data_IF_208867431039
#
_entry.id   IF_208867431039
#
_cell.length_a   1.000
_cell.length_b   1.000
_cell.length_c   1.000
_cell.angle_alpha   90.00
_cell.angle_beta   90.00
_cell.angle_gamma   90.00
#
_symmetry.space_group_name_H-M   'P 1'
#
loop_
_entity.id
_entity.type
_entity.pdbx_description
1 polymer ?
#
# COMPACT_ATOMS: atom_id res chain seq x y z
N UNK A 1 13.17 -22.48 -11.11
CA UNK A 1 12.40 -22.19 -9.30
C UNK A 1 10.66 -22.43 -9.24
N UNK A 2 10.57 -22.45 -8.33
CA UNK A 2 9.25 -22.98 -7.88
C UNK A 2 8.04 -21.50 -7.91
N UNK A 3 7.18 -22.06 -8.46
CA UNK A 3 6.07 -21.01 -8.39
C UNK A 3 5.81 -20.01 -7.14
N UNK A 4 6.24 -20.66 -5.83
CA UNK A 4 5.71 -19.90 -4.74
C UNK A 4 7.03 -18.52 -4.54
N UNK A 5 8.66 -18.67 -5.33
CA UNK A 5 9.31 -17.82 -5.41
C UNK A 5 9.06 -16.84 -6.15
N UNK A 6 8.29 -16.99 -7.28
CA UNK A 6 7.72 -16.30 -8.21
C UNK A 6 7.06 -15.21 -7.47
N UNK A 7 5.53 -15.66 -6.57
CA UNK A 7 4.77 -15.10 -6.58
C UNK A 7 4.98 -14.31 -4.93
N UNK A 8 6.08 -14.87 -4.14
CA UNK A 8 6.45 -13.86 -3.25
C UNK A 8 7.71 -12.68 -3.76
N UNK A 9 8.34 -12.88 -4.96
CA UNK A 9 9.43 -12.04 -5.62
C UNK A 9 8.19 -10.86 -6.01
N UNK A 10 7.09 -11.36 -7.03
CA UNK A 10 5.82 -10.72 -7.13
C UNK A 10 5.41 -9.19 -6.66
N UNK A 11 4.99 -10.16 -5.17
CA UNK A 11 4.33 -9.66 -4.20
C UNK A 11 5.23 -8.42 -3.35
N UNK A 12 6.35 -8.75 -3.22
CA UNK A 12 7.50 -7.52 -2.62
C UNK A 12 7.85 -6.51 -3.85
N UNK A 13 7.86 -7.06 -4.89
CA UNK A 13 7.71 -5.89 -5.93
C UNK A 13 6.92 -4.51 -6.05
N UNK A 14 5.66 -5.36 -6.11
CA UNK A 14 3.97 -4.79 -5.82
C UNK A 14 3.98 -3.74 -4.33
N UNK A 15 4.51 -4.72 -3.24
CA UNK A 15 4.54 -3.77 -2.15
C UNK A 15 5.39 -2.52 -2.19
N UNK A 16 6.73 -3.27 -2.48
CA UNK A 16 7.50 -1.91 -2.70
C UNK A 16 7.49 -0.64 -3.70
N UNK A 17 6.71 -0.70 -5.05
CA UNK A 17 5.91 0.22 -5.62
C UNK A 17 4.93 0.57 -5.16
N UNK A 18 4.08 0.17 -4.60
CA UNK A 18 2.83 0.71 -3.43
C UNK A 18 3.40 1.56 -2.14
N UNK A 19 4.66 0.60 -1.20
CA UNK A 19 4.74 1.91 -0.32
C UNK A 19 5.66 3.20 -1.22
N UNK A 20 6.50 3.07 -2.31
CA UNK A 20 7.19 3.77 -2.46
C UNK A 20 6.37 5.02 -3.40
N UNK A 21 5.38 5.02 -3.84
CA UNK A 21 4.25 6.08 -4.60
C UNK A 21 3.64 6.90 -3.06
N UNK A 22 3.22 6.23 -1.91
CA UNK A 22 2.31 6.74 -1.02
C UNK A 22 3.82 7.42 -0.16
N UNK A 23 4.66 7.07 -0.01
CA UNK A 23 5.86 8.03 0.78
C UNK A 23 6.30 9.55 -0.24
N UNK A 24 6.47 9.35 -1.46
CA UNK A 24 6.58 10.24 -2.66
C UNK A 24 5.51 11.10 -2.63
N UNK A 25 4.34 10.47 -2.39
CA UNK A 25 2.86 11.34 -2.33
C UNK A 25 2.92 12.13 -0.91
N UNK A 26 2.91 11.69 0.13
CA UNK A 26 3.12 12.47 1.18
C UNK A 26 4.58 13.51 1.45
N UNK A 27 5.52 12.80 1.02
CA UNK A 27 7.25 13.83 0.52
C UNK A 27 6.69 15.12 -0.37
N UNK A 28 5.52 15.12 -0.98
CA UNK A 28 5.39 16.23 -1.73
C UNK A 28 4.34 17.29 -1.52
N UNK A 29 3.05 16.82 -0.30
CA UNK A 29 2.40 17.20 0.53
C UNK A 29 3.04 18.23 1.50
N UNK A 30 4.11 17.06 2.32
CA UNK A 30 4.86 17.92 3.15
C UNK A 30 5.91 19.02 3.06
N UNK A 31 6.14 18.70 1.72
CA UNK A 31 7.07 19.88 1.25
C UNK A 31 6.25 21.03 0.97
N UNK A 32 4.94 21.13 0.18
CA UNK A 32 4.37 22.35 0.20
C UNK A 32 3.49 22.58 1.32
N UNK A 33 3.70 22.12 2.68
CA UNK A 33 3.31 22.49 3.71
C UNK A 33 4.76 23.53 4.53
N UNK A 34 5.94 22.55 4.11
CA UNK A 34 7.05 23.57 4.76
C UNK A 34 7.69 22.58 5.84
N UNK A 35 6.85 21.28 6.02
CA UNK A 35 7.58 20.64 7.03
C UNK A 35 8.30 19.41 6.28
N UNK A 36 9.10 19.33 5.42
CA UNK A 36 9.68 18.16 4.20
C UNK A 36 9.84 16.93 5.65
N UNK A 37 8.91 15.93 5.40
CA UNK A 37 8.98 14.81 5.83
C UNK A 37 8.48 14.51 7.05
N UNK A 38 7.44 15.47 7.78
CA UNK A 38 6.65 15.52 8.51
C UNK A 38 5.69 14.62 8.93
N UNK A 39 4.85 13.99 7.70
CA UNK A 39 4.15 13.01 7.78
C UNK A 39 4.69 11.43 8.78
N UNK A 40 5.85 11.53 8.08
CA UNK A 40 6.62 10.10 8.35
C UNK A 40 7.28 9.82 9.93
N UNK A 41 7.72 11.37 10.33
CA UNK A 41 8.05 11.41 11.95
C UNK A 41 6.88 11.64 12.24
N UNK A 42 5.81 11.97 12.03
CA UNK A 42 4.72 12.49 12.48
C UNK A 42 3.88 10.65 13.00
N UNK A 43 3.68 10.00 11.79
CA UNK A 43 3.99 8.68 12.24
C UNK A 43 4.44 7.46 13.16
N UNK A 44 6.09 7.94 12.63
CA UNK A 44 6.94 7.24 13.76
C UNK A 44 6.75 7.86 14.87
N UNK A 45 6.37 8.77 15.65
CA UNK A 45 6.26 9.05 16.78
C UNK A 45 4.90 8.42 17.42
N UNK A 46 3.75 8.37 16.80
CA UNK A 46 2.90 8.00 17.11
C UNK A 46 2.96 5.76 16.82
N UNK A 47 3.82 5.44 16.73
CA UNK A 47 4.22 4.19 16.91
C UNK A 47 4.57 4.04 17.83
N UNK A 48 6.12 4.93 17.97
CA UNK A 48 7.23 4.81 19.08
C UNK A 48 6.56 4.96 20.53
N UNK A 49 5.04 5.65 20.37
CA UNK A 49 4.37 6.02 21.67
C UNK A 49 3.15 4.30 22.12
N UNK A 50 3.38 3.71 21.21
CA UNK A 50 2.60 2.32 21.48
C UNK A 50 3.87 1.28 21.72
N UNK A 51 4.72 1.52 21.54
CA UNK A 51 6.26 0.70 22.13
C UNK A 51 7.19 1.14 23.03
N UNK A 52 7.25 2.04 23.22
CA UNK A 52 8.92 2.59 23.87
C UNK A 52 8.49 3.53 25.09
N UNK A 53 7.53 3.05 26.03
CA UNK A 53 6.78 3.36 27.61
C UNK A 53 7.15 5.14 27.61
N UNK A 54 6.84 5.47 26.70
CA UNK A 54 7.08 7.33 27.12
C UNK A 54 8.18 7.52 26.12
N UNK A 55 9.58 6.97 25.54
CA UNK A 55 10.26 7.44 25.18
C UNK A 55 10.29 7.84 23.58
N UNK A 56 10.18 8.69 23.41
CA UNK A 56 10.02 9.95 22.63
C UNK A 56 11.72 9.43 21.59
N UNK A 57 11.63 9.21 20.18
CA UNK A 57 12.75 9.05 19.14
C UNK A 57 12.93 9.99 18.49
N UNK A 58 14.46 10.76 17.92
CA UNK A 58 14.91 11.58 17.56
C UNK A 58 13.83 11.85 16.35
N UNK A 59 13.71 12.85 15.30
CA UNK A 59 13.34 12.89 13.81
C UNK A 59 13.45 12.07 13.36
N UNK A 60 15.88 12.33 13.20
CA UNK A 60 15.85 10.35 12.48
C UNK A 60 14.86 9.89 12.42
N UNK A 61 14.97 8.90 13.88
CA UNK A 61 14.76 7.92 14.68
C UNK A 61 13.41 7.40 14.46
N UNK A 62 12.44 8.32 14.24
CA UNK A 62 10.88 8.63 13.91
C UNK A 62 10.48 8.39 12.45
N UNK A 63 11.55 9.31 12.02
CA UNK A 63 11.29 8.88 10.20
C UNK A 63 11.45 7.29 9.82
N UNK A 64 12.88 6.75 10.36
CA UNK A 64 13.44 5.48 9.54
C UNK A 64 12.56 4.69 10.46
N UNK A 65 12.10 4.78 11.55
CA UNK A 65 11.53 3.68 12.24
C UNK A 65 10.08 3.70 11.50
N UNK A 66 9.67 4.60 11.15
CA UNK A 66 8.20 4.58 10.16
C UNK A 66 8.13 3.73 8.73
N UNK A 67 9.47 4.69 8.16
CA UNK A 67 9.74 3.93 6.96
C UNK A 67 10.20 2.89 7.05
N UNK A 68 10.64 1.96 7.78
CA UNK A 68 10.58 1.01 7.65
C UNK A 68 9.57 0.12 7.80
N UNK A 69 9.46 0.19 9.33
CA UNK A 69 7.56 -0.21 9.12
C UNK A 69 6.50 0.00 8.40
N UNK A 70 6.53 0.81 7.58
CA UNK A 70 5.43 1.43 6.11
C UNK A 70 6.24 0.23 5.21
N UNK A 71 7.57 -0.32 4.64
CA UNK A 71 8.16 -0.92 3.82
C UNK A 71 7.72 -2.06 4.44
N UNK A 72 7.88 -3.00 5.71
CA UNK A 72 7.54 -3.65 5.65
C UNK A 72 6.15 -4.34 5.51
N UNK A 73 5.26 -3.39 5.53
CA UNK A 73 3.63 -4.06 6.20
C UNK A 73 3.43 -3.71 4.23
N UNK A 74 3.55 -3.24 3.48
CA UNK A 74 3.29 -3.11 2.18
C UNK A 74 3.84 -4.40 1.47
N UNK A 75 5.03 -4.85 1.76
CA UNK A 75 6.09 -5.92 1.32
C UNK A 75 5.16 -7.12 1.73
N UNK A 76 4.34 -7.21 2.53
CA UNK A 76 3.69 -8.28 3.22
C UNK A 76 2.51 -8.38 2.51
N UNK A 77 1.57 -7.30 2.20
CA UNK A 77 0.46 -6.99 1.94
C UNK A 77 0.84 -7.12 0.41
N UNK A 78 2.11 -6.98 -0.29
CA UNK A 78 1.99 -7.32 -1.60
C UNK A 78 2.35 -8.68 -1.77
N UNK A 79 2.81 -9.49 -1.25
CA UNK A 79 2.97 -11.10 -1.32
C UNK A 79 1.34 -11.76 -0.83
N UNK A 80 0.85 -10.92 0.19
CA UNK A 80 -0.42 -11.50 0.53
C UNK A 80 -1.42 -11.62 -0.66
N UNK A 81 -1.34 -10.26 -1.02
CA UNK A 81 -1.84 -10.21 -2.78
C UNK A 81 -1.66 -10.44 -3.73
N UNK A 82 -0.16 -11.00 -3.99
CA UNK A 82 -0.31 -11.94 -5.24
C UNK A 82 -0.61 -13.44 -4.98
N UNK A 83 -0.52 -13.56 -3.82
CA UNK A 83 -0.88 -15.24 -3.06
C UNK A 83 -2.77 -15.19 -3.42
N UNK A 84 -2.64 -14.44 -3.07
CA UNK A 84 -4.54 -14.59 -3.53
C UNK A 84 -4.68 -14.66 -5.04
N UNK A 85 -4.24 -12.99 -5.65
CA UNK A 85 -4.41 -13.40 -7.13
C UNK A 85 -3.51 -14.42 -7.97
N UNK A 86 -2.49 -15.11 -7.73
CA UNK A 86 -2.15 -16.34 -8.08
C UNK A 86 -3.24 -17.54 -7.45
N UNK A 87 -3.27 -17.45 -6.36
CA UNK A 87 -4.66 -18.81 -5.82
C UNK A 87 -5.99 -18.83 -6.58
N UNK A 88 -6.40 -17.68 -7.20
CA UNK A 88 -8.04 -17.03 -7.84
C UNK A 88 -7.17 -17.57 -9.38
N UNK A 89 -6.25 -18.04 -10.23
CA UNK A 89 -5.79 -17.95 -11.28
C UNK A 89 -6.73 -18.76 -12.60
N UNK A 90 -8.42 -19.61 -11.76
CA UNK A 90 -8.66 -20.54 -12.54
C UNK A 90 -10.36 -19.89 -12.19
N UNK A 91 -10.76 -18.55 -12.02
CA UNK A 91 -12.07 -18.14 -11.81
C UNK A 91 -12.25 -16.72 -12.21
N UNK A 92 -13.20 -15.77 -13.13
CA UNK A 92 -12.80 -14.58 -13.21
C UNK A 92 -13.67 -13.71 -12.16
N UNK A 93 -13.82 -14.45 -10.48
CA UNK A 93 -13.60 -14.04 -9.76
C UNK A 93 -12.82 -13.47 -9.18
N UNK A 94 -11.73 -13.74 -9.42
CA UNK A 94 -10.21 -12.97 -8.52
C UNK A 94 -10.20 -11.63 -8.53
N UNK A 95 -10.89 -10.61 -9.60
CA UNK A 95 -10.96 -9.02 -10.06
C UNK A 95 -12.26 -9.08 -9.00
N UNK A 96 -12.90 -9.32 -8.60
CA UNK A 96 -13.70 -9.14 -7.41
C UNK A 96 -13.05 -9.58 -5.78
N UNK A 97 -11.94 -10.45 -5.72
CA UNK A 97 -11.68 -10.76 -4.45
C UNK A 97 -10.35 -9.70 -4.64
N UNK A 98 -9.76 -9.34 -5.76
CA UNK A 98 -9.21 -8.49 -5.80
C UNK A 98 -9.62 -6.55 -5.36
N UNK A 99 -10.45 -6.40 -6.10
CA UNK A 99 -11.76 -5.21 -5.40
C UNK A 99 -11.78 -5.41 -4.30
N UNK A 100 -12.08 -6.48 -3.17
CA UNK A 100 -12.74 -6.72 -1.89
C UNK A 100 -11.67 -6.58 -0.96
N UNK A 101 -10.35 -7.08 -1.47
CA UNK A 101 -9.15 -6.99 -0.88
C UNK A 101 -8.41 -5.21 -0.58
N UNK A 102 -8.54 -5.11 -1.92
CA UNK A 102 -8.31 -3.12 -1.71
C UNK A 102 -9.11 -2.50 -1.18
N UNK A 103 -10.67 -2.81 -1.19
CA UNK A 103 -11.49 -1.97 -0.05
C UNK A 103 -11.59 -2.42 0.98
N UNK A 104 -11.26 -3.62 1.65
CA UNK A 104 -11.03 -4.15 3.18
C UNK A 104 -9.38 -3.51 3.67
N UNK A 105 -8.22 -3.26 2.50
CA UNK A 105 -7.34 -2.43 2.57
C UNK A 105 -7.34 -1.09 2.91
N UNK A 106 -8.18 -0.69 2.28
CA UNK A 106 -8.34 0.89 2.48
C UNK A 106 -8.66 1.01 4.00
N UNK A 107 -10.17 0.58 3.89
CA UNK A 107 -10.68 0.76 5.17
C UNK A 107 -10.21 0.68 6.48
N UNK A 108 -9.43 -0.49 6.32
CA UNK A 108 -8.18 -0.73 7.56
C UNK A 108 -7.19 0.09 7.68
N UNK A 109 -6.67 0.49 6.33
CA UNK A 109 -5.32 1.68 6.71
C UNK A 109 -5.86 2.67 7.00
N UNK A 110 -7.18 3.40 6.32
CA UNK A 110 -7.64 4.53 6.95
C UNK A 110 -7.59 4.25 8.54
N UNK A 111 -8.53 3.65 8.63
CA UNK A 111 -9.25 3.10 10.48
C UNK A 111 -7.39 3.49 11.18
N UNK A 112 -6.70 2.51 10.71
CA UNK A 112 -5.15 2.69 11.40
C UNK A 112 -5.32 3.81 11.05
N UNK A 113 -4.72 4.48 10.36
CA UNK A 113 -3.79 5.94 10.33
C UNK A 113 -4.64 6.76 10.91
N UNK A 114 -6.13 7.10 11.17
CA UNK A 114 -6.96 7.42 12.26
C UNK A 114 -6.40 7.54 13.37
N UNK A 115 -6.42 5.95 13.85
CA UNK A 115 -6.22 5.77 15.12
C UNK A 115 -4.75 5.96 15.71
N UNK A 116 -3.65 6.09 14.87
CA UNK A 116 -2.24 6.22 14.71
C UNK A 116 -2.44 7.79 14.72
N UNK A 117 -3.24 9.24 14.37
CA UNK A 117 -2.70 9.94 14.52
C UNK A 117 -3.97 10.68 15.47
N UNK A 118 -4.50 10.09 16.44
CA UNK A 118 -5.39 10.87 17.07
C UNK A 118 -5.01 12.10 17.28
N UNK A 119 -6.06 13.00 17.07
CA UNK A 119 -6.37 14.22 17.65
C UNK A 119 -5.47 15.31 16.12
N UNK A 120 -4.78 14.64 15.11
CA UNK A 120 -4.69 16.13 14.16
C UNK A 120 -5.49 16.23 13.24
N UNK A 121 -5.45 17.64 12.80
CA UNK A 121 -6.40 18.17 11.48
C UNK A 121 -5.74 18.39 10.71
N UNK A 122 -4.21 17.51 10.05
CA UNK A 122 -3.36 17.50 9.94
C UNK A 122 -2.92 17.04 8.64
N UNK A 123 -3.77 15.36 8.96
CA UNK A 123 -3.23 14.00 8.05
C UNK A 123 -5.18 13.77 7.87
N UNK A 124 -5.52 13.78 6.57
CA UNK A 124 -7.17 13.76 6.25
C UNK A 124 -7.55 12.82 5.99
N UNK A 125 -8.59 12.34 5.92
CA UNK A 125 -8.75 10.50 5.03
C UNK A 125 -8.85 10.43 3.52
N UNK A 126 -8.78 11.70 3.36
CA UNK A 126 -9.29 12.27 1.84
C UNK A 126 -7.57 12.25 1.28
N UNK A 127 -6.15 12.61 2.21
CA UNK A 127 -5.21 12.71 1.65
C UNK A 127 -4.64 10.99 2.00
N UNK A 128 -4.76 10.11 2.62
CA UNK A 128 -4.43 9.01 2.86
C UNK A 128 -5.12 8.10 1.75
N UNK A 129 -6.33 8.37 1.50
CA UNK A 129 -7.18 7.54 0.14
C UNK A 129 -6.84 8.19 -0.80
N UNK A 130 -6.51 9.02 -1.63
CA UNK A 130 -5.37 9.94 -2.90
C UNK A 130 -4.21 9.25 -2.69
N UNK A 131 -3.43 8.99 -1.64
CA UNK A 131 -2.26 8.53 -1.85
C UNK A 131 -2.45 6.89 -1.86
N UNK A 132 -3.40 6.23 -1.64
CA UNK A 132 -3.59 4.59 -1.68
C UNK A 132 -4.36 4.75 -2.92
N UNK A 133 -5.46 5.41 -3.88
CA UNK A 133 -5.07 5.38 -5.18
C UNK A 133 -4.07 5.42 -6.12
N UNK A 134 -3.29 6.69 -5.82
CA UNK A 134 -1.86 6.61 -6.64
C UNK A 134 -1.15 5.32 -6.43
N UNK A 135 -1.06 4.52 -5.52
CA UNK A 135 -0.37 3.20 -4.83
C UNK A 135 -1.01 2.17 -5.92
N UNK A 136 -2.62 2.05 -5.84
CA UNK A 136 -3.22 1.00 -6.77
C UNK A 136 -2.91 1.52 -8.17
N UNK A 137 -2.65 2.44 -8.82
CA UNK A 137 -2.55 3.01 -10.32
C UNK A 137 -1.28 2.33 -10.42
N UNK A 138 -0.06 2.72 -9.39
CA UNK A 138 1.57 2.79 -9.88
C UNK A 138 1.71 0.55 -10.13
N UNK A 139 0.64 -0.16 -8.92
CA UNK A 139 1.07 -0.88 -9.09
C UNK A 139 0.03 -1.93 -9.88
N UNK A 140 -0.95 -1.98 -10.28
CA UNK A 140 -1.48 -2.12 -11.50
C UNK A 140 -0.96 -1.94 -12.84
N UNK A 141 -0.31 -0.53 -12.67
CA UNK A 141 0.76 -0.18 -14.43
C UNK A 141 1.25 -1.08 -14.58
N UNK A 142 2.40 -1.49 -12.99
CA UNK A 142 3.51 -2.20 -12.97
C UNK A 142 3.07 -4.13 -13.34
N UNK A 143 2.20 -4.66 -12.80
CA UNK A 143 1.53 -5.90 -12.79
C UNK A 143 1.14 -5.92 -14.25
N UNK A 144 0.33 -4.80 -15.34
CA UNK A 144 -0.08 -5.08 -16.47
C UNK A 144 0.92 -4.56 -17.42
N UNK A 145 2.31 -4.27 -17.04
CA UNK A 145 3.60 -4.19 -18.24
C UNK A 145 4.26 -5.74 -17.64
N UNK A 146 4.06 -6.46 -17.07
CA UNK A 146 4.69 -7.49 -16.18
C UNK A 146 3.51 -8.72 -17.15
N UNK A 147 2.42 -8.34 -17.18
CA UNK A 147 1.59 -9.80 -17.60
C UNK A 147 0.57 -9.38 -19.01
N UNK A 148 1.47 -9.70 -20.38
CA UNK A 148 0.72 -9.13 -21.59
C UNK A 148 -0.14 -9.51 -21.65
N UNK A 149 -1.01 -10.58 -21.11
CA UNK A 149 -2.49 -11.58 -21.04
C UNK A 149 -3.46 -10.62 -20.29
N UNK A 150 -2.49 -10.13 -19.14
CA UNK A 150 -4.26 -9.44 -18.45
C UNK A 150 -5.01 -8.36 -19.22
N UNK A 151 -4.71 -7.63 -20.26
CA UNK A 151 -5.17 -6.87 -20.78
C UNK A 151 -6.08 -7.35 -22.21
N UNK A 152 -6.17 -8.28 -22.44
CA UNK A 152 -6.66 -9.54 -22.59
C UNK A 152 -7.96 -10.11 -22.15
N UNK A 153 -7.35 -10.48 -21.21
CA UNK A 153 -8.42 -10.96 -19.84
C UNK A 153 -9.57 -10.05 -19.12
N UNK A 154 -9.07 -8.84 -19.19
CA UNK A 154 -9.74 -7.66 -18.38
C UNK A 154 -11.08 -7.35 -19.34
N UNK A 155 -10.24 -6.86 -21.16
CA UNK A 155 -11.28 -6.42 -21.83
C UNK A 155 -12.28 -7.60 -22.21
N UNK A 156 -12.23 -8.65 -22.24
CA UNK A 156 -12.72 -10.00 -22.44
C UNK A 156 -13.98 -10.12 -21.40
N UNK A 157 -13.50 -9.67 -19.92
CA UNK A 157 -14.46 -10.10 -19.35
C UNK A 157 -15.33 -8.76 -18.85
N UNK A 158 -14.68 -7.38 -19.21
CA UNK A 158 -15.92 -6.58 -19.65
C UNK A 158 -16.67 -6.57 -20.19
N UNK A 159 -16.09 -6.77 -21.53
CA UNK A 159 -17.40 -7.22 -23.02
C UNK A 159 -18.30 -8.32 -22.66
N UNK A 160 -18.55 -8.90 -21.51
CA UNK A 160 -19.69 -9.74 -20.82
C UNK A 160 -19.33 -10.95 -21.94
N UNK A 161 -17.86 -11.66 -22.67
CA UNK A 161 -18.19 -12.57 -23.42
C UNK A 161 -18.08 -13.70 -22.35
N UNK A 162 -19.22 -14.79 -22.68
CA UNK A 162 -19.01 -16.06 -21.96
C UNK A 162 -17.50 -16.83 -22.82
N UNK A 163 -17.21 -17.71 -21.82
CA UNK A 163 -15.73 -18.18 -22.03
C UNK A 163 -15.80 -19.40 -23.31
#
# INVERSE_FOLDING_TARGET
>A
MSANNAVAREGISVGLIGATAIAVWFAILDATRGDLLGTPVMLGNAIASLFLDGAQPSRAGAFLGYTLFHFIVFCVVGVVFSWVVNSAERVPSAFIGFAGLFVAFEVGWIGWTTVLARGFGELTWAQVFVANLIAAAAMGAYMWRMHPALPRRVNAALAGAPE
#
